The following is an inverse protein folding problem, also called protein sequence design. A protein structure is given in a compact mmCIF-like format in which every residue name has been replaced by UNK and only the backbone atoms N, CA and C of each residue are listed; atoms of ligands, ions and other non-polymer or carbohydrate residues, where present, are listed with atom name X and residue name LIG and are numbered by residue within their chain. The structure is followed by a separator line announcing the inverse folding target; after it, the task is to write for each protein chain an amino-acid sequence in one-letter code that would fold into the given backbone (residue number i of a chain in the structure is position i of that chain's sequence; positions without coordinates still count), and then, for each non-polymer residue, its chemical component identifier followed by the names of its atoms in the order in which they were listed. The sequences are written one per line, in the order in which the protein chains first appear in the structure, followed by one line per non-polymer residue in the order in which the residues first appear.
data_IF_646430405094
#
_entry.id   IF_646430405094
#
_cell.length_a   1.000
_cell.length_b   1.000
_cell.length_c   1.000
_cell.angle_alpha   90.00
_cell.angle_beta   90.00
_cell.angle_gamma   90.00
#
_symmetry.space_group_name_H-M   'P 1'
#
loop_
_entity.id
_entity.type
_entity.pdbx_description
1 polymer ?
#
# COMPACT_ATOMS: atom_id res chain seq x y z
N UNK A 1 -17.72 -25.56 10.52
CA UNK A 1 -18.22 -24.83 11.02
C UNK A 1 -18.63 -23.52 9.36
N UNK A 2 -19.96 -23.32 9.26
CA UNK A 2 -20.55 -22.44 8.04
C UNK A 2 -20.89 -21.68 8.54
N UNK A 3 -19.54 -20.39 8.05
CA UNK A 3 -19.90 -19.11 8.44
C UNK A 3 -20.82 -18.20 7.47
N UNK A 4 -22.27 -18.18 7.81
CA UNK A 4 -23.57 -17.42 6.88
C UNK A 4 -23.00 -15.71 7.27
N UNK A 5 -21.91 -15.55 6.37
CA UNK A 5 -21.43 -14.25 6.26
C UNK A 5 -22.59 -13.65 4.90
N UNK A 6 -23.67 -12.69 5.98
CA UNK A 6 -24.72 -12.22 5.36
C UNK A 6 -24.11 -11.00 3.89
N UNK A 7 -23.93 -11.73 3.01
CA UNK A 7 -23.71 -10.86 1.98
C UNK A 7 -24.53 -9.71 1.07
N UNK A 8 -25.57 -9.36 2.35
CA UNK A 8 -26.58 -8.16 1.48
C UNK A 8 -26.09 -7.11 1.85
N UNK A 9 -25.64 -6.74 2.51
CA UNK A 9 -25.11 -5.23 3.02
C UNK A 9 -24.46 -4.90 1.93
N UNK A 10 -24.53 -3.72 1.08
CA UNK A 10 -23.71 -3.28 0.25
C UNK A 10 -22.33 -2.71 0.79
N UNK A 11 -22.14 -2.18 1.96
CA UNK A 11 -21.24 -1.81 2.24
C UNK A 11 -19.95 -2.64 2.78
N UNK A 12 -20.30 -3.92 2.13
CA UNK A 12 -19.59 -5.47 2.53
C UNK A 12 -18.73 -5.38 1.55
N UNK A 13 -18.87 -4.68 0.08
CA UNK A 13 -18.24 -4.45 -0.84
C UNK A 13 -17.17 -3.30 -1.16
N UNK A 14 -17.58 -2.44 -0.33
CA UNK A 14 -16.99 -1.28 -0.04
C UNK A 14 -15.36 -1.25 0.37
N UNK A 15 -13.86 -1.10 -0.20
CA UNK A 15 -12.98 -0.96 1.04
C UNK A 15 -12.86 -1.15 2.36
N UNK A 16 -12.97 -1.42 3.17
CA UNK A 16 -12.58 -1.29 4.54
C UNK A 16 -12.21 -0.02 5.25
N UNK A 17 -11.77 1.19 4.51
CA UNK A 17 -11.44 2.24 4.91
C UNK A 17 -12.50 3.07 4.62
N UNK A 18 -13.97 2.78 3.86
CA UNK A 18 -14.93 3.60 3.42
C UNK A 18 -15.92 2.88 3.85
N UNK A 19 -16.11 2.42 5.27
CA UNK A 19 -16.97 1.79 5.63
C UNK A 19 -17.42 2.98 7.33
N UNK A 20 -18.66 3.07 7.63
CA UNK A 20 -18.58 4.10 8.48
C UNK A 20 -17.89 3.55 9.74
N UNK A 21 -18.20 2.46 9.88
CA UNK A 21 -17.59 1.43 11.00
C UNK A 21 -16.10 1.69 11.58
N UNK A 22 -14.94 2.23 10.39
CA UNK A 22 -14.12 2.21 10.32
C UNK A 22 -13.83 3.70 10.84
N UNK A 23 -14.71 4.61 11.47
CA UNK A 23 -14.24 6.03 11.63
C UNK A 23 -14.55 5.73 13.19
N UNK A 24 -13.99 5.10 13.57
CA UNK A 24 -14.05 4.62 14.97
C UNK A 24 -12.63 4.87 16.10
N UNK A 25 -11.56 5.19 15.10
CA UNK A 25 -10.48 4.53 15.60
C UNK A 25 -9.98 3.14 16.20
N UNK A 26 -10.71 2.68 15.73
CA UNK A 26 -10.34 1.35 15.87
C UNK A 26 -9.17 0.51 16.00
N UNK A 27 -9.10 -0.37 17.09
CA UNK A 27 -7.16 -0.61 16.96
C UNK A 27 -7.05 -1.78 16.05
N UNK A 28 -6.50 -1.75 14.90
CA UNK A 28 -6.13 -2.48 14.34
C UNK A 28 -5.26 -3.62 14.14
N UNK A 29 -5.18 -4.88 14.17
CA UNK A 29 -4.01 -5.50 13.66
C UNK A 29 -3.04 -4.78 12.74
N UNK A 30 -1.53 -5.80 12.84
CA UNK A 30 -0.64 -5.72 11.82
C UNK A 30 -0.85 -6.20 10.75
N UNK A 31 -1.77 -7.15 10.49
CA UNK A 31 -2.37 -7.70 9.20
C UNK A 31 -3.47 -7.12 8.81
N UNK A 32 -4.08 -6.55 9.59
CA UNK A 32 -5.56 -5.60 8.75
C UNK A 32 -4.50 -4.13 8.14
N UNK A 33 -3.58 -3.37 8.87
CA UNK A 33 -3.03 -2.68 8.61
C UNK A 33 -2.00 -2.87 7.20
N UNK A 34 -1.49 -4.01 6.99
CA UNK A 34 -1.36 -4.08 5.90
C UNK A 34 -1.82 -4.43 4.60
N UNK A 35 -3.13 -4.80 5.21
CA UNK A 35 -4.04 -5.34 3.79
C UNK A 35 -4.80 -3.77 3.75
N UNK A 36 -5.14 -2.66 4.30
CA UNK A 36 -5.39 -0.71 4.48
C UNK A 36 -3.97 -0.86 3.38
N UNK A 37 -2.22 -0.91 4.04
CA UNK A 37 -1.82 0.22 3.15
C UNK A 37 -1.85 -0.72 1.37
N UNK A 38 -2.04 -1.80 1.26
CA UNK A 38 -2.12 -1.92 0.31
C UNK A 38 -3.28 -2.16 -0.97
N UNK A 39 -4.77 -2.33 0.10
CA UNK A 39 -5.67 -1.49 -0.54
C UNK A 39 -5.82 -0.06 -1.17
N UNK A 40 -5.20 1.44 -0.05
CA UNK A 40 -5.15 2.67 -0.40
C UNK A 40 -3.84 2.56 -1.45
N UNK A 41 -3.23 1.81 -1.42
CA UNK A 41 -2.30 1.82 -2.84
C UNK A 41 -3.01 1.44 -3.81
N UNK A 42 -3.42 0.56 -4.41
CA UNK A 42 -4.48 0.38 -5.12
C UNK A 42 -5.21 1.26 -5.56
N UNK A 43 -5.83 2.26 -5.00
CA UNK A 43 -7.18 3.26 -5.04
C UNK A 43 -5.96 4.85 -5.04
N UNK A 44 -4.95 4.57 -4.81
CA UNK A 44 -4.37 5.95 -4.98
C UNK A 44 -4.59 6.39 -6.76
N UNK A 45 -4.82 5.92 -7.67
CA UNK A 45 -4.99 6.14 -8.85
C UNK A 45 -6.34 7.12 -8.99
N UNK A 46 -7.46 6.68 -7.53
CA UNK A 46 -8.86 7.72 -7.54
C UNK A 46 -7.77 8.65 -6.80
N UNK A 47 -6.76 8.87 -5.75
CA UNK A 47 -6.46 10.19 -5.27
C UNK A 47 -5.67 11.17 -5.99
N UNK A 48 -5.67 11.02 -7.54
CA UNK A 48 -5.08 12.24 -8.75
C UNK A 48 -3.72 12.52 -8.69
N UNK A 49 -2.68 11.60 -7.33
CA UNK A 49 -1.39 11.51 -7.65
C UNK A 49 -1.27 10.88 -8.96
N UNK A 50 -0.74 11.66 -10.11
CA UNK A 50 -0.34 11.27 -11.38
C UNK A 50 0.62 10.02 -11.34
N UNK A 51 0.33 8.91 -11.81
CA UNK A 51 1.02 8.10 -12.32
C UNK A 51 2.37 8.09 -12.54
N UNK A 52 2.89 9.82 -13.12
CA UNK A 52 4.08 9.91 -13.65
C UNK A 52 5.07 10.33 -11.88
N UNK A 53 4.36 10.81 -10.95
CA UNK A 53 5.18 10.76 -9.46
C UNK A 53 5.36 9.74 -8.97
N UNK A 54 4.75 8.30 -8.83
CA UNK A 54 4.81 7.18 -8.46
C UNK A 54 6.03 6.64 -9.46
N UNK A 55 5.93 6.69 -10.65
CA UNK A 55 6.87 6.14 -11.48
C UNK A 55 8.60 7.21 -11.11
N UNK A 56 8.40 8.28 -10.80
CA UNK A 56 9.79 9.20 -11.23
C UNK A 56 10.37 8.52 -8.87
N UNK A 57 9.10 8.37 -8.24
CA UNK A 57 9.39 7.53 -7.03
C UNK A 57 10.38 6.59 -6.72
N UNK A 58 9.81 5.64 -7.51
CA UNK A 58 10.48 4.37 -7.80
C UNK A 58 11.50 4.13 -8.80
N UNK A 59 11.47 4.90 -9.62
CA UNK A 59 13.07 4.85 -10.68
C UNK A 59 14.10 5.46 -9.77
N UNK A 60 13.94 6.71 -8.93
CA UNK A 60 14.77 7.36 -7.62
C UNK A 60 15.46 6.04 -7.31
N UNK A 61 14.67 5.23 -6.28
CA UNK A 61 14.74 4.19 -5.45
C UNK A 61 15.68 3.40 -6.27
N UNK A 62 15.13 2.73 -7.31
CA UNK A 62 16.00 1.65 -7.97
C UNK A 62 17.23 2.58 -8.63
N UNK A 63 17.53 3.50 -8.72
CA UNK A 63 18.45 4.38 -8.73
C UNK A 63 19.41 4.67 -8.09
N UNK A 64 18.96 4.68 -7.04
CA UNK A 64 19.89 4.69 -5.47
C UNK A 64 20.37 3.32 -5.27
N UNK A 65 19.52 2.56 -5.94
CA UNK A 65 19.97 0.76 -5.34
C UNK A 65 21.26 0.52 -6.07
N UNK A 66 21.31 0.92 -7.07
CA UNK A 66 21.85 0.61 -8.49
C UNK A 66 23.57 1.52 -7.99
N UNK A 67 23.45 2.20 -7.43
CA UNK A 67 24.40 3.43 -6.96
C UNK A 67 25.32 2.81 -5.92
N UNK A 68 24.54 2.62 -5.06
CA UNK A 68 25.13 2.20 -3.78
C UNK A 68 25.74 0.54 -4.37
N UNK A 69 25.42 -0.12 -4.88
CA UNK A 69 25.66 -1.26 -5.47
C UNK A 69 27.08 -1.47 -6.03
N UNK A 70 26.86 -0.24 -7.27
CA UNK A 70 28.43 -0.04 -7.64
C UNK A 70 29.22 0.18 -7.16
N UNK A 71 28.54 1.36 -6.23
CA UNK A 71 30.12 2.16 -5.00
C UNK A 71 30.47 0.95 -4.39
N UNK A 72 29.79 0.03 -4.01
CA UNK A 72 30.21 -0.80 -2.68
C UNK A 72 31.00 -1.89 -3.74
N UNK A 73 30.91 -1.95 -4.80
CA UNK A 73 31.69 -3.49 -5.42
C UNK A 73 33.15 -2.62 -6.75
N UNK A 74 32.81 -1.92 -7.02
CA UNK A 74 33.68 -1.07 -7.82
C UNK A 74 34.50 0.34 -7.63
N UNK A 75 33.76 1.16 -6.42
CA UNK A 75 34.94 2.21 -6.43
C UNK A 75 35.41 2.07 -4.43
N UNK A 76 34.96 1.03 -3.60
CA UNK A 76 35.37 0.96 -2.28
C UNK A 76 36.50 -0.18 -2.89
N UNK A 77 38.10 0.41 -2.50
CA UNK A 77 38.74 -0.59 -2.12
C UNK A 77 38.95 -1.31 -1.22
N UNK A 78 39.34 -2.26 -0.90
CA UNK A 78 39.67 -2.97 -0.09
C UNK A 78 40.21 -2.29 1.53
#
# INVERSE_FOLDING_TARGET
MRTNVGLTNPSLLNPVVFRSSFNHFEKINATQAWSLFFTGGKEDKALGLSSTIGRFFNLSLIAIAIASIFWTFCLRPF
#
